data_IF_688124469545
#
_entry.id   IF_688124469545
#
_cell.length_a   1.000
_cell.length_b   1.000
_cell.length_c   1.000
_cell.angle_alpha   90.00
_cell.angle_beta   90.00
_cell.angle_gamma   90.00
#
_symmetry.space_group_name_H-M   'P 1'
#
loop_
_entity.id
_entity.type
_entity.pdbx_description
1 polymer ?
#
# COMPACT_ATOMS: atom_id res chain seq x y z
N UNK A 1 3.50 19.78 -5.60
CA UNK A 1 3.39 18.36 -6.32
C UNK A 1 2.96 17.29 -5.79
N UNK A 2 1.36 16.54 -6.55
CA UNK A 2 0.80 15.87 -5.86
C UNK A 2 1.66 14.63 -5.96
N UNK A 3 1.38 13.76 -4.48
CA UNK A 3 2.23 12.99 -4.29
C UNK A 3 1.38 11.98 -5.17
N UNK A 4 2.07 10.64 -5.66
CA UNK A 4 1.50 9.83 -6.54
C UNK A 4 1.53 8.62 -5.45
N UNK A 5 0.44 7.80 -5.17
CA UNK A 5 0.29 6.61 -3.97
C UNK A 5 -0.73 5.09 -5.28
N UNK A 6 0.42 3.88 -5.55
CA UNK A 6 -0.75 2.94 -5.82
C UNK A 6 -1.06 1.94 -4.60
N UNK A 7 -2.39 1.75 -5.08
CA UNK A 7 -3.17 1.34 -4.01
C UNK A 7 -3.31 0.02 -4.45
N UNK A 8 -3.34 -1.34 -3.50
CA UNK A 8 -3.87 -2.70 -4.30
C UNK A 8 -4.74 -2.80 -2.81
N UNK A 9 -5.82 -3.56 -3.30
CA UNK A 9 -6.64 -4.04 -2.61
C UNK A 9 -7.91 -4.82 -3.19
N UNK A 10 -8.03 -6.41 -3.28
CA UNK A 10 -8.67 -6.91 -3.81
C UNK A 10 -10.70 -6.79 -3.28
N UNK A 11 -10.50 -6.41 -2.27
CA UNK A 11 -12.02 -5.48 -2.04
C UNK A 11 -12.64 -4.57 -2.68
N UNK A 12 -12.80 -4.39 -3.68
CA UNK A 12 -13.63 -3.24 -4.52
C UNK A 12 -14.23 -2.29 -3.74
N UNK A 13 -15.02 -2.45 -2.75
CA UNK A 13 -16.06 -1.49 -1.91
C UNK A 13 -14.76 -0.90 -1.24
N UNK A 14 -14.18 -1.68 -0.01
CA UNK A 14 -13.07 -1.25 0.46
C UNK A 14 -11.70 -0.44 -0.22
N UNK A 15 -11.54 -0.75 -1.76
CA UNK A 15 -10.69 0.01 -2.75
C UNK A 15 -11.62 1.26 -2.97
N UNK A 16 -12.49 1.45 -3.21
CA UNK A 16 -13.44 2.76 -3.58
C UNK A 16 -13.16 3.70 -2.36
N UNK A 17 -13.53 3.15 -1.43
CA UNK A 17 -13.49 4.35 -0.28
C UNK A 17 -12.11 4.55 0.08
N UNK A 18 -10.89 3.84 0.17
CA UNK A 18 -9.40 4.09 0.36
C UNK A 18 -9.29 5.06 -1.18
N UNK A 19 -9.46 4.95 -2.37
CA UNK A 19 -9.52 5.67 -3.03
C UNK A 19 -10.15 7.42 -3.02
N UNK A 20 -11.18 7.17 -2.89
CA UNK A 20 -12.20 8.35 -2.84
C UNK A 20 -11.43 9.05 -1.13
N UNK A 21 -10.77 8.46 -0.44
CA UNK A 21 -10.32 9.22 1.13
C UNK A 21 -9.05 9.58 0.48
N UNK A 22 -7.87 9.29 0.09
CA UNK A 22 -6.75 9.80 -0.32
C UNK A 22 -6.88 10.81 -1.51
N UNK A 23 -7.50 10.52 -2.69
CA UNK A 23 -8.13 11.63 -3.60
C UNK A 23 -8.73 12.81 -2.67
N UNK A 24 -9.33 12.94 -1.69
CA UNK A 24 -9.95 13.58 -1.31
C UNK A 24 -9.25 14.78 -0.37
N UNK A 25 -7.64 13.50 -0.06
CA UNK A 25 -7.04 14.39 1.09
C UNK A 25 -5.38 15.13 -0.06
N UNK A 26 -6.13 15.20 -1.36
CA UNK A 26 -5.39 15.62 -2.28
C UNK A 26 -3.71 15.09 -2.85
N UNK A 27 -4.35 13.25 -3.30
CA UNK A 27 -3.02 12.39 -3.31
C UNK A 27 -3.61 12.04 -4.92
N UNK A 28 -3.02 11.41 -5.92
CA UNK A 28 -2.89 10.95 -7.11
C UNK A 28 -2.68 9.81 -6.74
N UNK A 29 -3.98 8.77 -6.44
CA UNK A 29 -4.44 7.81 -6.38
C UNK A 29 -4.68 6.40 -7.92
N UNK A 30 -3.54 5.64 -8.57
CA UNK A 30 -3.48 4.43 -9.27
C UNK A 30 -4.33 3.08 -8.01
N UNK A 31 -4.90 2.75 -8.96
CA UNK A 31 -5.64 1.64 -7.31
C UNK A 31 -5.66 0.02 -8.53
N UNK A 32 -5.46 -0.72 -8.29
CA UNK A 32 -5.22 -1.98 -8.42
C UNK A 32 -6.10 -3.45 -7.58
N UNK A 33 -6.87 -4.09 -8.20
CA UNK A 33 -7.78 -5.58 -7.38
C UNK A 33 -7.06 -6.70 -7.16
N UNK A 34 -5.24 -7.04 -7.24
CA UNK A 34 -4.49 -7.94 -6.72
C UNK A 34 -3.33 -7.68 -7.06
N UNK A 35 -2.26 -8.00 -6.67
CA UNK A 35 -0.61 -7.48 -6.52
C UNK A 35 0.25 -7.33 -7.74
N UNK A 36 -0.39 -8.54 -8.71
CA UNK A 36 0.33 -8.94 -10.14
C UNK A 36 0.19 -7.34 -10.66
N UNK A 37 -0.93 -7.26 -11.15
CA UNK A 37 -0.87 -5.32 -11.88
C UNK A 37 -0.68 -4.59 -11.09
N UNK A 38 -0.37 -4.58 -9.78
CA UNK A 38 -0.07 -3.30 -9.27
C UNK A 38 1.21 -3.41 -9.39
N UNK A 39 2.08 -4.43 -9.28
CA UNK A 39 3.72 -4.73 -9.57
C UNK A 39 4.18 -4.46 -10.80
N UNK A 40 2.93 -4.59 -11.98
CA UNK A 40 3.58 -4.58 -13.33
C UNK A 40 3.42 -2.93 -13.36
N UNK A 41 2.55 -2.69 -12.79
CA UNK A 41 2.65 -0.55 -12.86
C UNK A 41 3.48 -0.47 -12.27
N UNK A 42 4.13 -0.32 -10.94
CA UNK A 42 5.02 0.08 -10.36
C UNK A 42 6.49 0.14 -11.38
N UNK A 43 6.99 -1.06 -12.50
CA UNK A 43 7.76 -0.65 -13.52
C UNK A 43 7.41 -0.26 -14.64
N UNK A 44 6.45 0.58 -14.78
CA UNK A 44 6.20 1.12 -15.79
C UNK A 44 6.33 2.81 -15.13
N UNK A 45 5.56 3.41 -14.23
CA UNK A 45 6.40 4.70 -13.36
C UNK A 45 6.40 4.52 -12.15
N UNK A 46 7.60 5.31 -11.41
CA UNK A 46 7.88 5.87 -10.08
C UNK A 46 6.75 6.24 -9.17
N UNK A 47 6.39 5.49 -8.11
CA UNK A 47 5.88 5.97 -7.37
C UNK A 47 6.16 6.26 -5.81
N UNK A 48 5.43 7.20 -4.78
CA UNK A 48 6.12 7.77 -3.63
C UNK A 48 5.73 6.74 -2.49
N UNK A 49 4.54 5.85 -2.63
CA UNK A 49 4.09 5.11 -1.60
C UNK A 49 3.03 4.40 -2.20
N UNK A 50 3.41 2.69 -2.13
CA UNK A 50 2.70 1.20 -2.00
C UNK A 50 2.06 1.02 -0.71
N UNK A 51 0.60 1.28 -1.28
CA UNK A 51 -0.90 0.86 -0.08
C UNK A 51 -1.29 -0.60 -0.29
N UNK A 52 -0.70 -1.25 0.29
CA UNK A 52 -1.53 -2.68 0.25
C UNK A 52 -2.06 -3.79 1.14
N UNK A 53 -3.15 -4.46 0.79
CA UNK A 53 -3.38 -5.35 1.57
C UNK A 53 -2.35 -6.88 1.72
N UNK A 54 -2.17 -7.61 2.79
CA UNK A 54 -1.96 -8.42 2.28
C UNK A 54 -2.22 -9.92 1.59
N UNK A 55 -3.18 -9.90 2.13
CA UNK A 55 -3.94 -11.14 1.62
C UNK A 55 -4.69 -10.51 0.13
N UNK A 56 -4.24 -10.97 -0.84
CA UNK A 56 -4.90 -10.97 -2.45
C UNK A 56 -4.34 -12.18 -3.28
N UNK A 57 -4.95 -12.42 -4.42
CA UNK A 57 -5.21 -13.33 -5.19
C UNK A 57 -3.85 -13.21 -6.21
N UNK A 58 -3.43 -14.05 -6.95
CA UNK A 58 -2.62 -13.82 -8.01
C UNK A 58 -1.01 -13.29 -7.10
N UNK A 59 -0.95 -12.15 -6.65
CA UNK A 59 0.26 -12.00 -5.61
C UNK A 59 -0.16 -11.26 -3.93
N UNK A 60 0.14 -11.77 -3.38
CA UNK A 60 0.02 -11.37 -2.07
C UNK A 60 0.81 -9.99 -1.89
N UNK A 61 0.39 -9.33 -1.20
CA UNK A 61 0.40 -8.09 -0.47
C UNK A 61 2.50 -7.58 0.30
N UNK A 62 2.42 -8.75 0.44
CA UNK A 62 4.11 -9.37 1.11
C UNK A 62 5.25 -9.38 0.01
N UNK A 63 4.63 -10.21 -0.78
CA UNK A 63 6.01 -10.25 -2.29
C UNK A 63 5.32 -8.92 -2.77
N UNK A 64 4.80 -8.53 -3.08
CA UNK A 64 4.59 -7.24 -3.90
C UNK A 64 5.55 -6.30 -3.66
N UNK A 65 5.55 -5.80 -2.00
CA UNK A 65 6.34 -4.84 -1.04
C UNK A 65 7.72 -5.62 -1.38
N UNK A 66 7.98 -6.49 -0.84
CA UNK A 66 9.36 -7.14 -1.16
C UNK A 66 9.94 -6.80 -2.79
N UNK A 67 9.29 -6.87 -3.97
CA UNK A 67 9.14 -6.88 -5.27
C UNK A 67 9.45 -5.40 -5.45
N UNK A 68 8.39 -4.59 -4.81
CA UNK A 68 8.49 -3.01 -5.39
C UNK A 68 9.59 -2.41 -4.69
N UNK A 69 10.10 -3.02 -3.16
CA UNK A 69 11.41 -2.44 -3.18
C UNK A 69 13.04 -2.64 -3.25
N UNK A 70 12.72 -4.24 -4.31
CA UNK A 70 13.58 -4.17 -5.13
C UNK A 70 14.09 -3.34 -6.39
N UNK A 71 12.90 -3.51 -6.73
CA UNK A 71 12.40 -2.34 -7.70
C UNK A 71 12.73 -0.58 -7.61
N UNK A 72 12.31 -0.09 -6.15
CA UNK A 72 12.46 1.36 -5.94
C UNK A 72 12.89 1.26 -4.49
N UNK A 73 14.18 1.66 -3.97
CA UNK A 73 14.62 1.50 -2.60
C UNK A 73 14.08 2.72 -1.53
N UNK A 74 13.78 3.78 -2.56
CA UNK A 74 13.06 5.13 -1.88
C UNK A 74 11.37 4.71 -1.95
N UNK A 75 10.52 3.83 -2.35
CA UNK A 75 9.27 3.65 -2.11
C UNK A 75 8.72 3.45 -0.93
N UNK A 76 7.74 4.20 -0.01
CA UNK A 76 7.64 3.37 0.67
C UNK A 76 6.72 2.81 0.95
N UNK A 77 6.12 2.27 1.83
CA UNK A 77 5.36 0.56 1.48
C UNK A 77 4.56 1.15 2.92
N UNK A 78 3.33 0.94 2.84
CA UNK A 78 2.33 0.66 4.16
C UNK A 78 1.35 -0.43 3.77
N UNK A 79 1.45 -1.60 4.73
CA UNK A 79 0.11 -2.28 4.88
C UNK A 79 -0.98 -2.60 5.62
N UNK A 80 -2.29 -2.73 4.73
CA UNK A 80 -3.39 -2.49 5.24
C UNK A 80 -4.37 -3.62 5.16
N UNK A 81 -4.15 -4.07 6.71
CA UNK A 81 -4.39 -5.34 6.62
C UNK A 81 -5.31 -5.74 8.22
N UNK A 82 -6.15 -6.87 7.74
CA UNK A 82 -6.47 -7.46 9.16
C UNK A 82 -5.95 -8.35 9.74
N UNK A 83 -4.53 -8.85 9.05
CA UNK A 83 -3.59 -9.88 9.68
C UNK A 83 -2.20 -9.20 9.48
N UNK A 84 -2.48 -8.27 10.43
CA UNK A 84 -1.06 -7.31 10.82
C UNK A 84 -0.41 -7.99 11.29
N UNK A 85 -0.61 -9.43 12.33
CA UNK A 85 0.49 -10.47 12.74
C UNK A 85 1.32 -10.98 11.63
N UNK A 86 1.09 -11.05 10.54
CA UNK A 86 1.89 -12.17 8.95
C UNK A 86 2.72 -11.09 8.82
N UNK A 87 2.54 -9.75 8.80
CA UNK A 87 3.58 -8.73 8.53
C UNK A 87 4.32 -8.23 9.20
N UNK A 88 4.04 -8.32 10.56
CA UNK A 88 5.17 -7.79 11.96
C UNK A 88 5.67 -8.78 12.41
N UNK A 89 5.26 -10.75 12.02
CA UNK A 89 6.00 -11.76 12.28
C UNK A 89 7.76 -11.51 11.77
N UNK A 90 8.86 -11.99 12.54
CA UNK A 90 9.90 -11.47 12.51
C UNK A 90 11.07 -12.49 10.98
N UNK A 91 10.02 -13.58 10.86
CA UNK A 91 10.20 -14.57 9.69
C UNK A 91 9.44 -13.99 8.19
N UNK A 92 8.59 -13.11 8.34
CA UNK A 92 8.03 -12.52 7.21
C UNK A 92 9.34 -11.74 6.40
N UNK A 93 9.08 -12.11 4.96
CA UNK A 93 9.71 -11.38 4.17
C UNK A 93 9.15 -9.65 3.70
N UNK A 94 9.02 -9.33 4.80
CA UNK A 94 8.32 -7.78 4.28
C UNK A 94 9.55 -6.72 4.45
N UNK A 95 9.36 -6.10 3.92
CA UNK A 95 10.47 -4.78 4.21
C UNK A 95 10.52 -4.28 5.20
N UNK A 96 11.75 -4.04 6.29
CA UNK A 96 12.12 -3.68 7.50
C UNK A 96 11.09 -2.44 7.74
N UNK A 97 11.05 -1.46 6.82
CA UNK A 97 10.60 -0.13 7.28
C UNK A 97 9.23 -0.30 6.81
N UNK A 98 8.65 -0.56 6.43
CA UNK A 98 6.98 -0.89 5.84
C UNK A 98 6.29 -0.55 7.19
N UNK A 99 5.42 0.30 7.23
CA UNK A 99 4.60 0.40 7.92
C UNK A 99 3.26 -0.73 7.86
N UNK A 100 2.79 -0.78 9.14
CA UNK A 100 1.19 -1.54 9.36
C UNK A 100 0.29 -0.79 10.03
N UNK A 101 -0.69 -0.76 9.19
CA UNK A 101 -2.07 -0.65 9.46
C UNK A 101 -3.52 -1.38 9.67
N UNK A 102 -3.57 -1.67 10.83
CA UNK A 102 -4.72 -2.98 10.95
C UNK A 102 -6.05 -2.43 10.84
N UNK A 103 -6.53 -3.21 10.18
CA UNK A 103 -7.97 -3.40 10.13
C UNK A 103 -9.11 -4.11 11.25
N UNK A 104 -10.16 -3.21 11.47
CA UNK A 104 -10.47 -1.78 11.36
C UNK A 104 -9.91 -0.63 11.51
N UNK A 105 -10.19 0.42 11.02
CA UNK A 105 -9.61 1.32 10.98
C UNK A 105 -10.56 2.65 10.57
N UNK A 106 -10.29 3.94 10.84
CA UNK A 106 -11.18 4.83 10.37
C UNK A 106 -10.35 5.24 8.77
N UNK A 107 -10.95 6.27 7.99
CA UNK A 107 -10.52 6.79 6.86
C UNK A 107 -9.49 8.34 7.18
N UNK A 108 -9.96 8.78 8.45
CA UNK A 108 -8.88 9.44 8.97
C UNK A 108 -7.64 9.58 9.27
N UNK A 109 -7.35 8.04 10.14
CA UNK A 109 -6.30 7.44 10.35
C UNK A 109 -5.61 7.07 9.45
N UNK A 110 -5.88 6.47 8.38
CA UNK A 110 -5.54 6.23 6.86
C UNK A 110 -4.69 7.32 6.47
N UNK A 111 -4.93 8.74 5.98
CA UNK A 111 -4.67 9.67 5.67
C UNK A 111 -4.03 10.37 6.46
N UNK A 112 -4.19 10.21 7.92
CA UNK A 112 -3.20 10.76 8.63
C UNK A 112 -1.75 10.28 8.66
N UNK A 113 -1.71 8.80 8.61
CA UNK A 113 -0.60 7.65 8.57
C UNK A 113 -0.23 8.12 6.81
N UNK A 114 -0.61 8.55 6.36
CA UNK A 114 0.30 9.02 4.46
C UNK A 114 0.81 9.90 4.64
N UNK A 115 -0.04 10.75 4.90
CA UNK A 115 0.39 12.39 5.33
C UNK A 115 1.73 11.89 6.48
N UNK A 116 2.25 11.56 7.37
CA UNK A 116 3.41 11.06 8.23
C UNK A 116 4.28 10.75 7.41
N UNK A 117 4.07 9.30 6.93
CA UNK A 117 4.83 8.70 5.66
C UNK A 117 5.33 9.36 4.85
N UNK A 118 4.80 10.20 4.23
CA UNK A 118 5.18 11.41 2.82
C UNK A 118 5.70 12.42 3.25
N UNK A 119 5.58 12.93 4.80
CA UNK A 119 6.08 13.98 5.16
C UNK A 119 7.84 13.77 5.99
N UNK A 120 8.28 12.69 6.12
CA UNK A 120 9.43 11.73 6.45
C UNK A 120 10.50 11.85 5.37
#
# INVERSE_FOLDING_TARGET
MTNKILLAEDDNDMRRFLVKALENAGYDVASFDNGLSAYNRLREEPFELLLTDIVMPEMDGIELARRATELDPDLKVMFITGFAAVALNADSRAPRDAKVLSKPFHLRELVNEVEKLLAA
#
